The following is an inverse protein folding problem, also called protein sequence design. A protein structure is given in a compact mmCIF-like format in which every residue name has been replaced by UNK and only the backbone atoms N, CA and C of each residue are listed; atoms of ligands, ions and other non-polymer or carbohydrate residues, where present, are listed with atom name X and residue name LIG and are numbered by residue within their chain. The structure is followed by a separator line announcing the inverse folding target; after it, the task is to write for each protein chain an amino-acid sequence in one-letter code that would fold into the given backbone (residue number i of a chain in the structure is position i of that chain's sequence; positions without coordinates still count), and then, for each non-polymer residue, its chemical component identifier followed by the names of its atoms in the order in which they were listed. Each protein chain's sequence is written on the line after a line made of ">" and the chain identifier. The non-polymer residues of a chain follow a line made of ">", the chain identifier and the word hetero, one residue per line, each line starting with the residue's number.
data_IF_958454490625
#
_entry.id   IF_958454490625
#
_cell.length_a   1.000
_cell.length_b   1.000
_cell.length_c   1.000
_cell.angle_alpha   90.00
_cell.angle_beta   90.00
_cell.angle_gamma   90.00
#
_symmetry.space_group_name_H-M   'P 1'
#
loop_
_entity.id
_entity.type
_entity.pdbx_description
1 polymer ?
#
# COMPACT_ATOMS: atom_id res chain seq x y z
N UNK A 1 -21.83 8.23 -12.42
CA UNK A 1 -22.67 7.87 -11.09
C UNK A 1 -23.15 8.83 -10.24
N UNK A 2 -22.61 9.47 -9.64
CA UNK A 2 -22.95 10.88 -8.42
C UNK A 2 -23.88 11.70 -9.74
N UNK A 3 -23.94 12.20 -10.78
CA UNK A 3 -24.59 13.08 -11.48
C UNK A 3 -26.29 12.63 -11.64
N UNK A 4 -25.97 11.08 -12.04
CA UNK A 4 -27.36 10.53 -12.32
C UNK A 4 -28.16 10.02 -11.14
N UNK A 5 -27.71 9.97 -9.95
CA UNK A 5 -28.30 9.58 -8.87
C UNK A 5 -28.62 10.87 -8.05
N UNK A 6 -27.81 12.40 -8.15
CA UNK A 6 -28.24 13.60 -8.17
C UNK A 6 -29.28 14.11 -8.57
N UNK A 7 -29.78 13.82 -10.03
CA UNK A 7 -30.74 14.00 -10.79
C UNK A 7 -32.18 12.96 -10.36
N UNK A 8 -31.84 12.18 -10.43
CA UNK A 8 -33.50 11.02 -10.16
C UNK A 8 -33.79 11.56 -8.68
N UNK A 9 -32.74 11.66 -7.27
CA UNK A 9 -33.00 12.60 -6.48
C UNK A 9 -34.14 13.53 -6.38
N UNK A 10 -33.32 14.82 -7.19
CA UNK A 10 -34.01 15.87 -7.10
C UNK A 10 -35.44 15.81 -8.65
N UNK A 11 -35.39 14.51 -9.45
CA UNK A 11 -36.81 14.42 -10.05
C UNK A 11 -37.89 13.48 -9.37
N UNK A 12 -37.13 12.80 -8.10
CA UNK A 12 -38.21 12.49 -7.07
C UNK A 12 -39.00 13.49 -6.16
N UNK A 13 -38.25 14.32 -5.70
CA UNK A 13 -38.61 15.77 -4.92
C UNK A 13 -39.98 16.35 -4.78
N UNK A 14 -40.49 16.39 -6.12
CA UNK A 14 -42.21 17.32 -6.15
C UNK A 14 -42.64 15.83 -5.78
N UNK A 15 -42.20 15.10 -5.86
CA UNK A 15 -43.71 13.49 -5.35
C UNK A 15 -43.22 13.32 -4.00
N UNK A 16 -42.42 13.83 -3.18
CA UNK A 16 -42.18 13.32 -1.95
C UNK A 16 -43.29 14.57 -1.07
N UNK A 17 -43.95 16.11 -1.48
CA UNK A 17 -44.12 17.06 -0.80
C UNK A 17 -45.42 16.42 0.88
N UNK A 18 -45.19 15.93 0.73
CA UNK A 18 -46.60 15.31 1.92
C UNK A 18 -45.67 15.11 3.23
N UNK A 19 -44.57 14.86 3.21
CA UNK A 19 -43.83 14.76 4.46
C UNK A 19 -42.85 15.56 4.92
N UNK A 20 -42.91 16.18 5.64
CA UNK A 20 -41.50 17.21 6.21
C UNK A 20 -40.16 16.81 6.02
N UNK A 21 -39.66 15.87 6.30
CA UNK A 21 -37.84 15.45 5.98
C UNK A 21 -37.80 14.89 4.79
N UNK A 22 -38.58 14.35 4.22
CA UNK A 22 -38.24 13.94 3.03
C UNK A 22 -37.91 14.22 2.05
N UNK A 23 -38.34 15.65 1.29
CA UNK A 23 -38.23 16.35 0.28
C UNK A 23 -36.87 17.23 0.90
N UNK A 24 -36.75 17.71 1.49
CA UNK A 24 -35.77 18.24 2.47
C UNK A 24 -34.39 17.22 2.67
N UNK A 25 -34.23 15.77 2.62
CA UNK A 25 -33.15 15.04 2.33
C UNK A 25 -32.92 14.67 0.94
N UNK A 26 -34.14 14.62 0.08
CA UNK A 26 -34.17 14.19 -1.42
C UNK A 26 -33.60 15.14 -2.01
N UNK A 27 -33.61 16.84 -1.95
CA UNK A 27 -32.92 17.52 -2.12
C UNK A 27 -31.37 18.37 -2.00
N UNK A 28 -31.34 18.04 -0.62
CA UNK A 28 -30.23 18.04 0.54
C UNK A 28 -28.84 17.11 -0.89
N UNK A 29 -29.77 15.51 -0.71
CA UNK A 29 -28.57 14.62 -1.51
C UNK A 29 -28.52 14.97 -2.79
N UNK A 30 -29.39 15.55 -3.33
CA UNK A 30 -29.78 15.82 -4.46
C UNK A 30 -28.36 16.84 -5.07
N UNK A 31 -28.67 17.63 -4.55
CA UNK A 31 -27.61 18.91 -4.95
C UNK A 31 -26.21 19.03 -4.18
N UNK A 32 -26.11 17.73 -3.60
CA UNK A 32 -24.51 17.61 -3.05
C UNK A 32 -24.20 16.40 -4.31
N UNK A 33 -25.06 15.36 -4.45
CA UNK A 33 -25.02 14.37 -5.78
C UNK A 33 -24.26 15.20 -7.41
N UNK A 34 -25.32 15.80 -7.09
CA UNK A 34 -24.57 17.14 -8.82
C UNK A 34 -23.28 17.37 -8.14
N UNK A 35 -23.13 18.39 -7.09
CA UNK A 35 -22.44 19.02 -7.01
C UNK A 35 -21.02 18.25 -6.59
N UNK A 36 -21.05 17.05 -5.84
CA UNK A 36 -19.70 15.84 -6.13
C UNK A 36 -19.64 15.47 -7.40
N UNK A 37 -20.56 15.38 -8.35
CA UNK A 37 -20.68 14.35 -9.65
C UNK A 37 -20.00 15.54 -10.47
N UNK A 38 -19.64 16.68 -10.48
CA UNK A 38 -18.88 17.93 -10.84
C UNK A 38 -17.72 17.81 -10.92
N UNK A 39 -18.00 18.26 -9.19
CA UNK A 39 -16.13 18.12 -8.78
C UNK A 39 -15.14 16.85 -9.33
N UNK A 40 -16.12 15.63 -9.44
CA UNK A 40 -15.38 14.54 -9.65
C UNK A 40 -15.07 14.86 -11.30
N UNK A 41 -16.04 15.12 -12.16
CA UNK A 41 -16.05 15.29 -13.95
C UNK A 41 -15.18 16.34 -14.30
N UNK A 42 -15.26 17.55 -14.08
CA UNK A 42 -14.35 18.72 -14.34
C UNK A 42 -13.18 18.33 -14.02
N UNK A 43 -12.13 18.18 -14.96
CA UNK A 43 -10.82 18.28 -14.81
C UNK A 43 -10.26 19.37 -13.64
N UNK A 44 -9.44 19.21 -12.25
CA UNK A 44 -9.07 19.91 -11.79
C UNK A 44 -8.04 19.44 -10.78
N UNK A 45 -6.78 20.34 -10.23
CA UNK A 45 -5.69 19.84 -9.27
C UNK A 45 -5.84 20.79 -8.45
N UNK A 46 -5.64 19.76 -7.15
CA UNK A 46 -5.90 20.54 -5.77
C UNK A 46 -4.62 20.17 -5.52
N UNK A 47 -3.24 20.97 -5.17
CA UNK A 47 -2.12 20.87 -5.00
C UNK A 47 -1.79 19.81 -5.83
N UNK A 48 -1.20 18.78 -5.74
CA UNK A 48 -0.69 17.72 -5.93
C UNK A 48 -1.53 16.22 -6.58
N UNK A 49 -2.87 16.58 -6.09
CA UNK A 49 -3.46 15.36 -6.17
C UNK A 49 -4.55 15.83 -7.61
N UNK A 50 -4.92 14.97 -8.20
CA UNK A 50 -5.34 15.29 -9.71
C UNK A 50 -6.80 14.49 -9.26
N UNK A 51 -7.91 14.97 -9.78
CA UNK A 51 -9.68 14.37 -9.49
C UNK A 51 -9.83 13.30 -10.74
N UNK A 52 -10.50 12.78 -10.48
CA UNK A 52 -11.56 11.74 -11.46
C UNK A 52 -11.22 12.25 -13.11
N UNK A 53 -11.66 13.58 -13.18
CA UNK A 53 -12.09 13.66 -14.67
C UNK A 53 -10.60 14.70 -15.30
N UNK A 54 -9.24 14.91 -14.42
CA UNK A 54 -8.07 15.09 -14.59
C UNK A 54 -7.77 14.15 -15.20
N UNK A 55 -7.85 12.87 -14.16
CA UNK A 55 -7.33 11.85 -14.68
C UNK A 55 -7.43 11.08 -15.89
N UNK A 56 -9.42 10.95 -15.89
CA UNK A 56 -9.55 10.80 -16.78
C UNK A 56 -8.70 11.52 -18.48
N UNK A 57 -8.60 13.01 -18.57
CA UNK A 57 -7.82 13.23 -19.40
C UNK A 57 -6.58 13.19 -20.03
N UNK A 58 -5.84 12.59 -18.75
CA UNK A 58 -4.60 12.53 -18.56
C UNK A 58 -4.44 11.27 -19.21
N UNK A 59 -4.97 10.20 -18.88
CA UNK A 59 -4.93 8.56 -19.44
C UNK A 59 -5.82 8.91 -21.00
N UNK A 60 -6.75 9.59 -21.53
CA UNK A 60 -7.23 9.89 -22.74
C UNK A 60 -5.58 10.96 -24.10
N UNK A 61 -4.85 11.32 -22.86
CA UNK A 61 -3.67 11.97 -23.94
C UNK A 61 -2.13 11.06 -23.79
N UNK A 62 -2.36 9.81 -22.73
CA UNK A 62 -0.93 9.27 -22.58
C UNK A 62 -1.09 7.67 -22.85
N UNK A 63 -0.91 7.52 -24.21
CA UNK A 63 -1.19 5.45 -23.88
C UNK A 63 0.16 4.88 -22.78
N UNK A 64 0.67 5.31 -22.19
CA UNK A 64 1.53 4.81 -21.39
C UNK A 64 0.79 5.26 -19.58
N UNK A 65 -0.08 6.34 -19.79
CA UNK A 65 -0.84 6.30 -18.86
C UNK A 65 -1.99 5.39 -18.32
N UNK A 66 -2.42 5.04 -19.72
CA UNK A 66 -3.62 4.48 -20.10
C UNK A 66 -3.02 2.95 -20.00
N UNK A 67 -2.05 2.38 -19.92
CA UNK A 67 -1.57 1.54 -20.01
C UNK A 67 -1.45 1.16 -18.59
N UNK A 68 -0.54 2.14 -17.78
CA UNK A 68 -0.56 2.32 -16.15
C UNK A 68 -2.07 1.84 -15.37
N UNK A 69 -2.66 2.61 -16.41
CA UNK A 69 -4.10 2.56 -15.04
C UNK A 69 -5.15 1.33 -15.87
N UNK A 70 -5.21 0.63 -16.87
CA UNK A 70 -5.79 -0.57 -17.03
C UNK A 70 -4.66 -1.81 -15.99
N UNK A 71 -3.47 -1.37 -16.13
CA UNK A 71 -2.49 -2.66 -14.98
C UNK A 71 -3.16 -2.56 -13.90
N UNK A 72 -3.30 -1.37 -13.24
CA UNK A 72 -4.42 -1.07 -11.83
C UNK A 72 -5.24 -1.75 -11.86
N UNK A 73 -5.98 -1.92 -12.81
CA UNK A 73 -7.84 -2.42 -12.92
C UNK A 73 -7.38 -3.74 -13.11
N UNK A 74 -6.35 -4.39 -13.94
CA UNK A 74 -6.45 -5.85 -13.83
C UNK A 74 -5.87 -6.66 -12.84
N UNK A 75 -4.93 -6.00 -12.32
CA UNK A 75 -4.35 -6.58 -11.00
C UNK A 75 -5.57 -6.90 -9.94
N UNK A 76 -6.38 -5.32 -9.86
CA UNK A 76 -7.28 -5.54 -9.02
C UNK A 76 -8.20 -6.76 -9.23
N UNK A 77 -9.03 -6.52 -10.28
CA UNK A 77 -9.86 -8.00 -11.08
C UNK A 77 -8.80 -9.24 -10.35
N UNK A 78 -7.50 -9.57 -10.87
CA UNK A 78 -7.31 -10.77 -10.63
C UNK A 78 -6.69 -10.97 -8.77
N UNK A 79 -6.46 -9.98 -8.33
CA UNK A 79 -6.66 -10.42 -6.82
C UNK A 79 -7.76 -10.44 -6.19
N UNK A 80 -8.96 -9.96 -6.85
CA UNK A 80 -10.62 -10.29 -6.36
C UNK A 80 -10.51 -11.64 -6.82
N UNK A 81 -10.29 -12.16 -7.88
CA UNK A 81 -9.89 -13.55 -8.67
C UNK A 81 -9.35 -14.52 -7.54
N UNK A 82 -8.28 -14.31 -6.46
CA UNK A 82 -7.48 -14.76 -5.40
C UNK A 82 -6.14 -14.96 -6.29
N UNK A 83 -6.06 -14.52 -7.22
CA UNK A 83 -4.46 -14.73 -8.33
C UNK A 83 -3.24 -13.71 -7.30
N UNK A 84 -2.35 -14.18 -6.70
CA UNK A 84 -1.48 -13.72 -6.50
C UNK A 84 -0.66 -12.51 -7.38
N UNK A 85 0.32 -11.52 -6.56
CA UNK A 85 0.64 -10.84 -7.59
C UNK A 85 1.98 -10.93 -8.15
N UNK A 86 2.99 -12.16 -7.80
CA UNK A 86 3.89 -12.95 -8.01
C UNK A 86 3.84 -13.45 -8.71
N UNK A 87 2.68 -14.01 -9.00
CA UNK A 87 2.32 -15.22 -10.16
C UNK A 87 1.25 -14.93 -11.31
N UNK A 88 1.44 -13.07 -11.79
CA UNK A 88 1.41 -12.24 -12.61
C UNK A 88 2.47 -12.23 -13.83
N UNK A 89 1.95 -11.51 -14.76
CA UNK A 89 3.44 -11.52 -16.19
C UNK A 89 4.41 -10.74 -15.40
N UNK A 90 5.55 -10.66 -15.84
CA UNK A 90 7.09 -10.40 -14.96
C UNK A 90 6.61 -8.91 -16.02
N UNK A 91 6.69 -9.22 -17.16
CA UNK A 91 6.61 -7.80 -18.36
C UNK A 91 5.54 -6.89 -17.78
N UNK A 92 4.45 -6.98 -17.26
CA UNK A 92 3.68 -6.06 -16.35
C UNK A 92 4.47 -5.26 -15.42
N UNK A 93 5.66 -6.04 -14.66
CA UNK A 93 6.25 -5.03 -13.28
C UNK A 93 7.69 -4.36 -14.24
N UNK A 94 7.64 -3.73 -14.95
CA UNK A 94 8.61 -2.72 -15.50
C UNK A 94 8.71 -1.36 -14.84
N UNK A 95 9.79 -0.90 -13.82
CA UNK A 95 9.99 0.38 -13.35
C UNK A 95 10.00 1.34 -14.40
N UNK A 96 8.79 2.80 -14.23
CA UNK A 96 8.86 4.01 -15.04
C UNK A 96 10.59 4.19 -14.94
N UNK A 97 10.94 5.02 -15.97
CA UNK A 97 12.02 6.33 -16.15
C UNK A 97 11.57 7.03 -14.93
N UNK A 98 12.98 8.26 -14.52
CA UNK A 98 12.65 9.33 -13.42
C UNK A 98 11.63 10.07 -14.19
N UNK A 99 11.06 10.70 -15.12
CA UNK A 99 10.89 11.37 -16.11
C UNK A 99 9.24 11.22 -15.66
N UNK A 100 8.95 10.06 -16.24
CA UNK A 100 7.48 9.41 -15.91
C UNK A 100 7.22 9.44 -14.47
N UNK A 101 7.87 8.33 -13.65
CA UNK A 101 7.71 8.80 -12.31
C UNK A 101 7.04 9.96 -11.58
N UNK A 102 7.42 11.09 -12.49
CA UNK A 102 6.35 12.26 -11.56
C UNK A 102 5.03 12.39 -12.40
N UNK A 103 4.49 11.51 -12.97
CA UNK A 103 3.21 11.29 -13.22
C UNK A 103 2.47 10.08 -12.10
N UNK A 104 1.40 10.51 -11.47
CA UNK A 104 1.04 9.73 -10.13
C UNK A 104 0.94 8.24 -10.63
N UNK A 105 -0.29 8.30 -12.09
CA UNK A 105 -0.61 7.39 -12.65
C UNK A 105 0.38 6.02 -13.14
N UNK A 106 1.46 6.60 -13.67
CA UNK A 106 2.81 6.00 -13.86
C UNK A 106 3.50 5.37 -12.41
N UNK A 107 3.87 6.25 -11.69
CA UNK A 107 4.37 6.27 -10.51
C UNK A 107 4.09 4.70 -9.55
N UNK A 108 2.60 4.71 -9.41
CA UNK A 108 1.99 3.39 -9.01
C UNK A 108 2.90 2.13 -9.41
N UNK A 109 3.25 2.16 -10.50
CA UNK A 109 3.78 0.69 -10.94
C UNK A 109 5.23 0.41 -9.92
N UNK A 110 5.78 1.25 -9.93
CA UNK A 110 7.36 1.40 -8.86
C UNK A 110 6.30 0.67 -7.36
N UNK A 111 5.37 0.93 -7.02
CA UNK A 111 4.82 -0.18 -5.95
C UNK A 111 4.43 -0.95 -5.89
N UNK A 112 3.59 -1.54 -7.51
CA UNK A 112 3.23 -2.49 -7.64
C UNK A 112 4.59 -3.53 -7.98
N UNK A 113 5.64 -3.39 -8.67
CA UNK A 113 6.63 -3.93 -8.57
C UNK A 113 7.43 -4.25 -6.82
N UNK A 114 7.61 -2.97 -5.92
CA UNK A 114 7.79 -3.65 -4.86
C UNK A 114 6.73 -4.77 -4.04
N UNK A 115 5.54 -4.60 -4.03
CA UNK A 115 3.96 -5.24 -3.79
C UNK A 115 4.40 -6.72 -4.48
N UNK A 116 5.15 -7.00 -5.61
CA UNK A 116 5.63 -8.56 -5.74
C UNK A 116 6.65 -8.86 -5.60
N UNK A 117 7.70 -7.95 -5.13
CA UNK A 117 9.26 -8.56 -4.89
C UNK A 117 8.42 -8.76 -3.19
N UNK A 118 7.76 -7.92 -2.64
CA UNK A 118 7.77 -8.47 -1.54
C UNK A 118 6.45 -10.11 -1.13
N UNK A 119 5.98 -10.03 -2.01
CA UNK A 119 5.15 -11.16 -2.55
C UNK A 119 6.18 -12.63 -2.73
N UNK A 120 7.21 -12.29 -3.65
CA UNK A 120 8.45 -13.34 -4.23
C UNK A 120 9.06 -13.47 -3.51
N UNK A 121 8.88 -12.84 -1.68
CA UNK A 121 9.42 -12.56 -0.30
C UNK A 121 11.11 -12.40 -0.98
N UNK A 122 11.51 -11.81 -1.76
CA UNK A 122 12.78 -11.02 -1.90
C UNK A 122 13.03 -9.73 -1.29
N UNK A 123 13.38 -9.87 -0.11
CA UNK A 123 13.18 -8.68 1.27
C UNK A 123 14.33 -7.74 0.69
N UNK A 124 15.32 -7.82 0.08
CA UNK A 124 17.15 -7.21 0.26
C UNK A 124 16.77 -6.24 -1.07
N UNK A 125 15.80 -6.90 -2.39
CA UNK A 125 15.35 -6.25 -3.56
C UNK A 125 14.73 -5.51 -3.33
N UNK A 126 13.29 -5.65 -2.20
CA UNK A 126 12.07 -4.25 -2.11
C UNK A 126 12.71 -3.54 -1.06
N UNK A 127 13.69 -3.55 -0.08
CA UNK A 127 14.58 -2.69 0.68
C UNK A 127 14.91 -1.87 -0.39
N UNK A 128 15.94 -2.30 -1.10
CA UNK A 128 16.73 -1.07 -2.06
C UNK A 128 15.96 -0.40 -3.55
N UNK A 129 14.71 -0.72 -3.68
CA UNK A 129 13.65 -0.56 -4.16
C UNK A 129 13.27 0.51 -3.41
N UNK A 130 12.65 0.20 -2.39
CA UNK A 130 11.93 0.89 -1.37
C UNK A 130 12.59 2.52 -1.21
N UNK A 131 13.54 2.33 -0.65
CA UNK A 131 14.79 3.14 -0.59
C UNK A 131 15.01 4.32 -1.82
N UNK A 132 15.03 3.95 -3.11
CA UNK A 132 15.47 4.63 -4.41
C UNK A 132 13.79 5.49 -4.80
N UNK A 133 12.52 4.50 -4.05
CA UNK A 133 11.87 5.46 -4.68
C UNK A 133 11.19 6.47 -3.47
N UNK A 134 11.76 6.35 -2.30
CA UNK A 134 11.54 7.43 -0.93
C UNK A 134 12.34 8.58 -1.23
N UNK A 135 13.56 8.07 -1.92
CA UNK A 135 14.55 9.16 -2.02
C UNK A 135 14.55 9.83 -3.61
N UNK A 136 13.69 9.71 -4.41
CA UNK A 136 13.77 10.36 -5.77
C UNK A 136 12.47 11.04 -5.56
N UNK A 137 12.48 12.12 -6.63
CA UNK A 137 11.40 12.85 -6.63
C UNK A 137 10.03 12.40 -7.47
N UNK A 138 9.25 11.85 -7.04
CA UNK A 138 8.39 10.50 -7.68
C UNK A 138 6.74 11.46 -7.19
N UNK A 139 5.98 10.96 -8.13
CA UNK A 139 4.80 11.31 -8.20
C UNK A 139 4.00 10.21 -6.41
N UNK A 140 4.74 9.40 -6.25
CA UNK A 140 3.82 8.51 -5.72
C UNK A 140 2.77 9.11 -4.22
N UNK A 141 1.83 8.72 -3.86
CA UNK A 141 1.05 9.50 -3.38
C UNK A 141 1.08 9.01 -2.01
N UNK A 142 1.23 9.66 -1.16
CA UNK A 142 1.15 10.01 0.51
C UNK A 142 0.75 8.54 1.07
N UNK A 143 0.14 7.38 0.52
CA UNK A 143 -0.97 6.75 1.42
C UNK A 143 0.27 5.24 0.95
N UNK A 144 1.06 5.42 -0.48
CA UNK A 144 1.88 4.36 -1.01
C UNK A 144 3.18 4.78 -0.18
N UNK A 145 3.84 6.02 -0.08
CA UNK A 145 4.37 6.29 0.52
C UNK A 145 4.64 5.36 2.24
N UNK A 146 3.34 5.47 2.42
CA UNK A 146 3.67 5.74 4.20
C UNK A 146 3.71 3.40 4.40
N UNK A 147 3.18 2.84 3.47
CA UNK A 147 2.69 1.50 3.38
C UNK A 147 4.07 1.17 2.44
N UNK A 148 5.00 1.58 1.87
CA UNK A 148 6.18 1.36 1.53
C UNK A 148 7.48 1.42 2.83
N UNK A 149 7.21 2.17 3.51
CA UNK A 149 7.50 2.59 4.98
C UNK A 149 7.59 1.43 5.79
N UNK A 150 5.99 0.23 5.61
CA UNK A 150 5.73 -0.41 6.62
C UNK A 150 6.43 -1.94 5.73
N UNK A 151 6.75 -1.79 4.56
CA UNK A 151 7.34 -3.02 4.17
C UNK A 151 9.02 -2.73 4.41
N UNK A 152 9.22 -1.31 4.14
CA UNK A 152 10.96 -1.23 4.35
C UNK A 152 11.21 -1.41 5.99
N UNK A 153 10.46 -1.45 7.19
CA UNK A 153 10.08 -1.63 8.31
C UNK A 153 10.22 -2.89 8.64
N UNK A 154 9.27 -4.17 7.52
CA UNK A 154 9.29 -5.38 7.99
C UNK A 154 10.75 -5.77 7.04
N UNK A 155 10.75 -5.29 6.17
CA UNK A 155 11.87 -6.10 5.52
C UNK A 155 13.35 -5.92 5.97
N UNK A 156 13.54 -4.84 6.98
CA UNK A 156 14.61 -5.08 8.03
C UNK A 156 14.60 -5.59 9.14
N UNK A 157 13.49 -5.61 9.68
CA UNK A 157 13.55 -6.54 10.98
C UNK A 157 13.70 -8.14 10.15
N UNK A 158 13.18 -8.97 9.54
CA UNK A 158 12.92 -10.08 8.68
C UNK A 158 14.27 -10.75 8.80
N UNK A 159 15.26 -9.56 8.15
CA UNK A 159 16.49 -9.73 7.71
C UNK A 159 18.03 -9.44 8.84
N UNK A 160 17.14 -9.06 9.84
CA UNK A 160 18.21 -9.20 11.26
C UNK A 160 18.53 -8.37 11.28
N UNK A 161 18.15 -6.66 10.59
CA UNK A 161 18.95 -5.42 10.37
C UNK A 161 18.92 -5.30 12.33
N UNK A 162 19.25 -5.61 13.02
CA UNK A 162 18.51 -5.56 14.58
C UNK A 162 19.15 -4.08 14.80
N UNK A 163 19.77 -3.11 14.88
CA UNK A 163 20.12 -2.06 15.40
C UNK A 163 19.77 -0.75 14.51
N UNK A 164 18.56 -0.28 15.64
CA UNK A 164 17.89 0.81 15.74
C UNK A 164 17.11 1.21 14.37
N UNK A 165 17.45 1.00 13.25
CA UNK A 165 16.85 1.14 11.84
C UNK A 165 15.25 1.27 11.35
N UNK A 166 14.93 0.00 12.19
CA UNK A 166 13.52 -0.05 11.76
C UNK A 166 12.60 0.88 12.65
N UNK A 167 12.62 1.06 14.15
CA UNK A 167 11.88 1.71 14.80
C UNK A 167 12.17 3.12 14.16
N UNK A 168 13.24 3.56 13.97
CA UNK A 168 13.59 5.14 13.36
C UNK A 168 12.62 5.76 12.23
N UNK A 169 12.01 4.40 11.55
CA UNK A 169 11.37 5.25 10.38
C UNK A 169 10.19 5.16 10.88
N UNK A 170 9.65 4.96 12.09
CA UNK A 170 8.13 5.42 13.03
C UNK A 170 8.39 6.39 13.47
N UNK A 171 7.95 7.72 12.67
CA UNK A 171 7.68 9.21 13.10
C UNK A 171 6.37 9.21 13.43
N UNK A 172 6.44 10.69 13.50
CA UNK A 172 5.12 11.21 13.95
C UNK A 172 3.96 10.61 13.07
N UNK A 173 4.60 11.10 11.67
CA UNK A 173 3.12 10.89 10.80
C UNK A 173 3.15 9.42 10.09
N UNK A 174 4.17 8.76 10.40
CA UNK A 174 3.89 7.19 10.28
C UNK A 174 3.18 6.79 11.36
N UNK A 175 3.71 6.89 12.40
CA UNK A 175 2.38 6.28 13.90
C UNK A 175 1.04 7.27 13.60
N UNK A 176 0.89 7.65 13.02
CA UNK A 176 -0.33 8.71 12.86
C UNK A 176 -1.03 7.87 11.68
N UNK A 177 0.04 7.32 10.63
CA UNK A 177 -0.80 6.48 9.22
C UNK A 177 -1.39 5.44 9.88
N UNK A 178 -0.19 4.73 10.60
CA UNK A 178 -0.64 3.17 11.35
C UNK A 178 -2.06 3.29 11.77
N UNK A 179 -2.13 4.86 12.99
CA UNK A 179 -3.26 4.39 13.57
C UNK A 179 -4.26 4.48 12.88
N UNK A 180 -4.41 5.18 11.49
CA UNK A 180 -5.71 5.56 10.66
C UNK A 180 -5.59 4.21 10.08
N UNK A 181 -4.98 3.30 9.66
CA UNK A 181 -4.94 2.30 9.02
C UNK A 181 -4.66 0.78 9.90
N UNK A 182 -5.22 1.20 10.87
CA UNK A 182 -4.58 0.15 12.06
C UNK A 182 -5.53 -1.22 11.63
N UNK A 183 -6.66 -1.06 10.87
CA UNK A 183 -7.26 -2.55 10.29
C UNK A 183 -6.72 -3.63 8.60
N UNK A 184 -5.62 -2.64 8.21
CA UNK A 184 -4.96 -2.86 7.05
C UNK A 184 -3.99 -3.75 7.37
N UNK A 185 -4.13 -4.66 6.68
CA UNK A 185 -3.06 -6.19 6.91
C UNK A 185 -1.54 -5.36 6.91
N UNK A 186 -1.22 -4.87 6.29
CA UNK A 186 0.45 -4.41 5.79
C UNK A 186 0.76 -3.73 7.02
N UNK A 187 -0.33 -3.09 7.56
CA UNK A 187 -0.01 -2.69 8.65
C UNK A 187 0.17 -2.87 9.92
N UNK A 188 -0.87 -4.58 10.01
CA UNK A 188 -1.41 -5.48 10.98
C UNK A 188 0.28 -5.90 11.31
N UNK A 189 0.53 -6.17 9.79
CA UNK A 189 1.92 -7.35 9.99
C UNK A 189 3.34 -6.66 10.64
N UNK A 190 3.08 -5.24 10.16
CA UNK A 190 4.41 -4.63 9.96
C UNK A 190 4.20 -4.63 11.68
N UNK A 191 3.11 -4.26 12.69
CA UNK A 191 2.68 -4.13 13.90
C UNK A 191 3.04 -5.29 14.56
N UNK A 192 2.52 -6.39 13.71
CA UNK A 192 3.15 -7.84 14.28
C UNK A 192 4.45 -7.66 14.38
N UNK A 193 5.36 -7.85 13.36
CA UNK A 193 6.69 -7.97 13.28
C UNK A 193 7.49 -7.41 14.35
N UNK A 194 7.11 -5.64 14.85
CA UNK A 194 7.91 -5.17 15.35
C UNK A 194 7.83 -5.74 16.87
N UNK A 195 6.50 -6.09 16.88
CA UNK A 195 6.48 -7.16 18.38
C UNK A 195 7.01 -8.04 18.65
N UNK A 196 7.37 -8.96 17.93
CA UNK A 196 7.99 -9.94 18.05
C UNK A 196 9.13 -9.98 17.81
N UNK A 197 9.86 -9.45 16.44
CA UNK A 197 11.11 -9.30 16.16
C UNK A 197 11.83 -8.25 17.16
N UNK A 198 11.39 -7.50 17.22
CA UNK A 198 12.17 -6.02 17.50
C UNK A 198 11.93 -6.14 19.06
N UNK A 199 10.65 -6.02 19.92
CA UNK A 199 10.46 -5.40 20.87
C UNK A 199 10.23 -6.74 22.06
N UNK A 200 10.29 -7.91 20.96
CA UNK A 200 10.40 -9.19 21.93
C UNK A 200 9.35 -9.95 22.51
N UNK A 201 7.64 -9.14 22.90
CA UNK A 201 6.88 -8.99 23.03
C UNK A 201 6.00 -10.05 22.28
N UNK A 202 5.63 -11.14 23.03
CA UNK A 202 5.16 -12.46 22.32
C UNK A 202 3.97 -12.43 22.72
N UNK A 203 3.27 -11.81 24.05
CA UNK A 203 1.68 -11.26 24.45
C UNK A 203 1.40 -10.54 23.34
N UNK A 204 1.96 -9.26 22.96
CA UNK A 204 1.46 -8.28 22.47
C UNK A 204 1.83 -8.76 20.76
N UNK A 205 2.67 -9.67 20.26
CA UNK A 205 2.47 -10.01 18.88
C UNK A 205 1.32 -11.13 18.82
N UNK A 206 0.69 -12.08 19.79
CA UNK A 206 -0.30 -13.26 19.51
C UNK A 206 -1.44 -12.23 19.46
N UNK A 207 -1.49 -11.04 20.54
CA UNK A 207 -3.10 -10.23 20.08
C UNK A 207 -2.76 -9.97 18.97
N UNK A 208 -1.70 -9.50 18.20
CA UNK A 208 -1.95 -8.21 16.85
C UNK A 208 -1.99 -9.67 15.96
N UNK A 209 -1.81 -11.15 16.07
CA UNK A 209 -2.06 -12.26 14.81
C UNK A 209 -3.37 -12.30 15.19
N UNK A 210 -4.08 -12.41 16.64
CA UNK A 210 -5.66 -12.28 16.23
C UNK A 210 -6.37 -11.27 15.55
N UNK A 211 -5.98 -9.99 15.59
CA UNK A 211 -6.56 -9.04 15.38
C UNK A 211 -6.38 -9.02 13.50
N UNK A 212 -4.95 -9.69 12.94
CA UNK A 212 -4.69 -10.00 11.65
C UNK A 212 -6.22 -10.83 11.19
N UNK A 213 -6.09 -12.17 11.79
CA UNK A 213 -7.27 -12.84 11.92
C UNK A 213 -8.48 -12.13 11.47
N UNK A 214 -9.27 -11.79 12.35
CA UNK A 214 -10.33 -10.88 12.56
C UNK A 214 -10.37 -9.97 10.84
N UNK A 215 -9.23 -8.95 10.65
CA UNK A 215 -9.52 -8.56 9.66
C UNK A 215 -9.34 -9.05 8.19
N UNK A 216 -8.57 -9.83 8.24
CA UNK A 216 -8.50 -11.41 7.27
C UNK A 216 -10.01 -11.78 6.99
N UNK A 217 -11.02 -11.93 7.50
CA UNK A 217 -12.08 -12.39 6.89
C UNK A 217 -12.87 -11.63 6.45
N UNK A 218 -12.98 -10.17 6.52
CA UNK A 218 -13.47 -9.30 6.01
C UNK A 218 -12.96 -8.48 4.45
N UNK A 219 -11.96 -9.12 4.73
CA UNK A 219 -10.79 -8.13 3.58
C UNK A 219 -10.88 -9.05 2.28
N UNK A 220 -11.11 -7.92 1.22
CA UNK A 220 -12.11 -8.08 -0.28
C UNK A 220 -11.13 -8.80 -0.98
N UNK A 221 -9.77 -8.86 -1.01
CA UNK A 221 -8.82 -9.18 -1.72
C UNK A 221 -8.04 -10.49 -1.27
N UNK A 222 -8.86 -11.96 -1.40
CA UNK A 222 -8.15 -13.65 -0.44
C UNK A 222 -6.37 -13.60 -0.99
N UNK A 223 -6.14 -12.93 -2.15
CA UNK A 223 -4.70 -13.43 -2.04
C UNK A 223 -3.68 -12.19 -1.78
N UNK A 224 -4.70 -11.14 -1.03
CA UNK A 224 -3.32 -10.11 -0.22
C UNK A 224 -3.57 -10.72 0.72
N UNK A 225 -4.77 -11.29 1.31
CA UNK A 225 -4.50 -11.84 2.99
C UNK A 225 -3.83 -13.26 2.98
N UNK A 226 -3.86 -14.13 2.12
CA UNK A 226 -2.78 -15.10 1.89
C UNK A 226 -1.33 -14.68 1.79
N UNK A 227 -0.65 -12.98 1.01
CA UNK A 227 0.52 -13.02 0.70
C UNK A 227 0.83 -12.57 2.64
N UNK A 228 -0.27 -11.41 3.11
CA UNK A 228 0.27 -10.83 4.32
C UNK A 228 0.52 -11.85 5.49
N UNK A 229 -0.49 -13.36 5.31
CA UNK A 229 -0.31 -14.06 6.70
C UNK A 229 1.03 -14.99 6.06
N UNK A 230 1.53 -15.14 4.81
CA UNK A 230 3.38 -15.74 4.66
C UNK A 230 4.46 -14.94 5.48
N UNK A 231 4.05 -13.51 5.46
CA UNK A 231 4.77 -12.88 5.94
C UNK A 231 5.06 -12.87 6.95
N UNK A 232 3.61 -13.11 7.92
CA UNK A 232 3.31 -13.35 9.51
C UNK A 232 4.31 -14.42 9.63
N UNK A 233 4.32 -15.37 9.22
CA UNK A 233 4.73 -17.01 9.04
C UNK A 233 6.50 -16.98 8.94
N UNK A 234 6.23 -15.97 8.34
CA UNK A 234 8.03 -15.79 8.12
C UNK A 234 8.82 -14.81 9.48
N UNK A 235 8.12 -14.09 10.14
CA UNK A 235 8.31 -13.32 10.87
C UNK A 235 8.56 -14.22 12.32
N UNK A 236 7.78 -15.23 11.98
CA UNK A 236 7.76 -16.54 13.26
C UNK A 236 8.92 -17.28 13.00
N UNK A 237 9.39 -17.70 11.89
CA UNK A 237 10.19 -18.38 11.53
C UNK A 237 11.71 -17.72 11.69
N UNK A 238 11.75 -16.25 11.69
CA UNK A 238 12.67 -15.83 12.07
C UNK A 238 12.76 -15.66 13.40
N UNK A 239 11.66 -15.29 14.16
CA UNK A 239 12.07 -15.61 15.33
C UNK A 239 12.43 -16.50 16.27
N UNK A 240 11.94 -18.00 16.15
CA UNK A 240 12.86 -19.21 15.96
C UNK A 240 14.02 -19.15 15.56
N UNK A 241 14.77 -19.07 14.65
CA UNK A 241 15.45 -19.19 13.85
C UNK A 241 16.64 -18.11 14.10
N UNK A 242 16.07 -17.29 14.55
CA UNK A 242 17.05 -16.12 15.37
C UNK A 242 18.02 -15.95 16.40
N UNK A 243 17.15 -16.86 17.15
CA UNK A 243 17.03 -17.10 18.62
C UNK A 243 17.96 -18.50 18.80
N UNK A 244 18.10 -18.96 17.50
CA UNK A 244 19.39 -19.80 17.72
C UNK A 244 21.01 -19.84 17.97
N UNK A 245 21.30 -20.49 19.33
CA UNK A 245 22.67 -19.91 19.83
C UNK A 245 23.53 -20.46 18.38
N UNK A 246 23.88 -19.25 17.42
CA UNK A 246 24.73 -19.97 16.10
C UNK A 246 23.93 -19.18 14.77
N UNK A 247 23.19 -18.33 14.55
CA UNK A 247 22.66 -17.70 13.64
C UNK A 247 22.99 -16.32 13.67
N UNK A 248 23.59 -15.83 14.41
CA UNK A 248 23.95 -14.63 14.71
C UNK A 248 25.42 -14.47 13.95
N UNK A 249 25.44 -13.70 12.44
CA UNK A 249 26.16 -13.08 11.59
C UNK A 249 27.40 -13.85 11.39
N UNK A 250 27.87 -14.90 10.58
CA UNK A 250 29.33 -15.73 10.17
C UNK A 250 29.63 -14.61 9.52
N UNK A 251 29.11 -13.28 9.15
CA UNK A 251 29.74 -12.55 8.18
C UNK A 251 30.31 -11.37 8.83
N UNK A 252 31.07 -12.01 10.11
CA UNK A 252 32.20 -11.09 10.55
C UNK A 252 33.82 -11.53 10.19
N UNK A 253 33.85 -12.52 9.12
CA UNK A 253 35.08 -13.11 8.54
C UNK A 253 35.88 -12.71 7.57
N UNK A 254 35.32 -11.60 6.99
CA UNK A 254 35.99 -11.72 5.28
C UNK A 254 36.22 -10.45 5.14
N UNK A 255 36.86 -9.12 6.05
CA UNK A 255 37.46 -7.77 5.70
C UNK A 255 38.12 -7.89 6.91
N UNK A 256 39.61 -8.37 6.96
CA UNK A 256 40.97 -8.14 7.37
C UNK A 256 41.53 -9.41 6.85
N UNK A 257 42.75 -8.79 5.85
CA UNK A 257 44.06 -9.17 5.80
C UNK A 257 44.19 -9.29 4.31
N UNK A 258 44.25 -8.46 3.63
CA UNK A 258 44.90 -7.69 2.13
C UNK A 258 45.62 -6.53 2.73
N UNK A 259 46.04 -6.17 3.54
CA UNK A 259 47.21 -5.19 3.60
C UNK A 259 48.36 -5.28 4.23
N UNK A 260 49.17 -6.28 4.10
CA UNK A 260 50.27 -6.36 4.48
C UNK A 260 51.39 -7.47 4.04
N UNK A 261 51.70 -7.39 2.48
CA UNK A 261 52.46 -7.60 1.70
C UNK A 261 52.29 -6.88 -0.04
N UNK A 262 52.93 -5.62 -0.05
CA UNK A 262 53.88 -5.11 -1.16
C UNK A 262 54.18 -3.48 -0.80
#
# INVERSE_FOLDING_TARGET
>A
MNIIIGMVLLGLYPISKNTLYLPLFLQTAGIIGIAAGLMNGIPMRLGNINNDGYNTLEIGRNSEAMRAFWLQLKLNGLAAQGIRIKDMPEEWFEIPDDEKMKNSILAVIGVLVENRLMDLHKFEEAEHLINELLEKDTAIVEVHRRLLICDLIYCRLVRGNVYGQAGDLIDRRQKKFMTAMRNFLSVIRTEYALALLERKDEKEARSIREKFEKSARSFPYPSEVESERELIDIADKRNLYGNLPGARDDNRGAVRSEDSMK
#
